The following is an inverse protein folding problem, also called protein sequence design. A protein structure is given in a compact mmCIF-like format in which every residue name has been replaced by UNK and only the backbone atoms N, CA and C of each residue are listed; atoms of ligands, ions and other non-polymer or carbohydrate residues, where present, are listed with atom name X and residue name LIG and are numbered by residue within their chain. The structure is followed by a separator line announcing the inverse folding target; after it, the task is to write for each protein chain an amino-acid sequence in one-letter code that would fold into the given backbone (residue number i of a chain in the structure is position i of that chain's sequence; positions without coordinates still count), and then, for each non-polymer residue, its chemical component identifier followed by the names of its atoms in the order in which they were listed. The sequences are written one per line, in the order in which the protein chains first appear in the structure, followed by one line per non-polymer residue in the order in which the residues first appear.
data_IF_326702973384
#
_entry.id   IF_326702973384
#
_cell.length_a   1.000
_cell.length_b   1.000
_cell.length_c   1.000
_cell.angle_alpha   90.00
_cell.angle_beta   90.00
_cell.angle_gamma   90.00
#
_symmetry.space_group_name_H-M   'P 1'
#
loop_
_entity.id
_entity.type
_entity.pdbx_description
1 polymer ?
#
# COMPACT_ATOMS: atom_id res chain seq x y z
N UNK A 1 -23.05 -12.06 13.15
CA UNK A 1 -21.89 -11.43 12.43
C UNK A 1 -21.35 -10.22 13.25
N UNK A 2 -19.60 -10.40 13.54
CA UNK A 2 -18.82 -9.56 14.30
C UNK A 2 -18.70 -8.17 13.62
N UNK A 3 -18.71 -7.21 14.60
CA UNK A 3 -18.31 -5.55 14.18
C UNK A 3 -17.14 -5.73 13.35
N UNK A 4 -16.14 -6.52 13.27
CA UNK A 4 -15.28 -6.80 12.45
C UNK A 4 -15.85 -7.49 11.34
N UNK A 5 -16.24 -8.42 11.14
CA UNK A 5 -17.08 -8.90 9.87
C UNK A 5 -17.54 -7.91 8.91
N UNK A 6 -18.86 -6.84 9.74
CA UNK A 6 -19.05 -5.75 9.61
C UNK A 6 -18.32 -4.76 8.42
N UNK A 7 -16.89 -4.43 8.98
CA UNK A 7 -16.31 -3.26 8.64
C UNK A 7 -15.31 -3.57 7.12
N UNK A 8 -15.36 -5.25 7.28
CA UNK A 8 -14.41 -5.44 5.99
C UNK A 8 -15.56 -5.69 4.86
N UNK A 9 -16.54 -5.89 4.97
CA UNK A 9 -17.93 -5.97 3.88
C UNK A 9 -17.94 -4.27 3.02
N UNK A 10 -17.79 -3.26 4.39
CA UNK A 10 -18.06 -2.45 3.60
C UNK A 10 -16.95 -1.18 2.96
N UNK A 11 -15.46 -1.74 3.44
CA UNK A 11 -14.23 -1.11 2.93
C UNK A 11 -14.00 -1.03 1.49
N UNK A 12 -14.77 -2.20 1.06
CA UNK A 12 -14.38 -2.49 -0.60
C UNK A 12 -15.79 -2.02 -1.12
N UNK A 13 -16.99 -1.18 -0.34
CA UNK A 13 -18.04 -1.24 -1.19
C UNK A 13 -17.94 -0.18 -2.11
N UNK A 14 -18.58 -0.61 -3.67
CA UNK A 14 -18.59 0.17 -4.70
C UNK A 14 -17.44 0.37 -5.67
N UNK A 15 -16.40 -0.90 -5.41
CA UNK A 15 -15.39 -0.96 -6.31
C UNK A 15 -15.31 -2.50 -6.65
N UNK A 16 -15.60 -2.24 -7.90
CA UNK A 16 -15.28 -3.42 -9.27
C UNK A 16 -13.58 -3.97 -9.08
N UNK A 17 -13.95 -4.89 -8.20
CA UNK A 17 -12.19 -6.22 -8.49
C UNK A 17 -12.50 -7.49 -9.56
N UNK A 18 -13.45 -6.85 -10.74
CA UNK A 18 -13.41 -8.13 -11.85
C UNK A 18 -12.10 -7.44 -12.87
N UNK A 19 -11.55 -6.33 -12.69
CA UNK A 19 -10.56 -5.68 -13.56
C UNK A 19 -9.15 -5.62 -12.47
N UNK A 20 -8.03 -5.32 -13.11
CA UNK A 20 -7.09 -4.91 -12.72
C UNK A 20 -7.09 -4.40 -11.26
N UNK A 21 -6.52 -4.69 -10.22
CA UNK A 21 -6.04 -4.42 -8.58
C UNK A 21 -4.56 -4.34 -8.56
N UNK A 22 -3.93 -3.31 -8.04
CA UNK A 22 -2.79 -2.77 -8.36
C UNK A 22 -2.49 -2.96 -6.89
N UNK A 23 -1.36 -3.50 -6.27
CA UNK A 23 -1.03 -3.53 -5.26
C UNK A 23 0.29 -3.21 -4.65
N UNK A 24 0.79 -1.96 -4.36
CA UNK A 24 2.22 -1.56 -3.80
C UNK A 24 2.41 -1.39 -2.11
N UNK A 25 3.31 -2.60 -1.56
CA UNK A 25 3.67 -2.79 -0.25
C UNK A 25 2.70 -3.81 0.24
N UNK A 26 3.80 -5.17 0.52
CA UNK A 26 3.15 -6.05 0.81
C UNK A 26 2.77 -6.21 2.45
N UNK A 27 3.12 -5.38 2.97
CA UNK A 27 3.01 -5.00 4.88
C UNK A 27 2.72 -7.17 5.42
N UNK A 28 2.39 -7.10 5.87
CA UNK A 28 1.84 -8.59 6.42
C UNK A 28 1.31 -9.70 5.19
N UNK A 29 0.77 -9.26 4.37
CA UNK A 29 0.59 -10.39 3.07
C UNK A 29 -1.12 -10.32 3.43
N UNK A 30 -1.26 -10.21 4.45
CA UNK A 30 -3.28 -10.09 5.13
C UNK A 30 -4.10 -9.50 3.79
N UNK A 31 -4.08 -7.99 3.58
CA UNK A 31 -4.59 -6.97 2.65
C UNK A 31 -3.91 -8.02 1.39
N UNK A 32 -3.39 -8.12 0.93
CA UNK A 32 -3.14 -8.35 -0.59
C UNK A 32 -3.46 -10.03 -0.33
N UNK A 33 -3.90 -11.01 0.29
CA UNK A 33 -4.74 -12.16 0.75
C UNK A 33 -6.00 -12.23 0.48
N UNK A 34 -6.73 -10.93 1.19
CA UNK A 34 -7.97 -10.66 1.08
C UNK A 34 -8.47 -10.38 -0.08
N UNK A 35 -7.78 -9.33 -1.08
CA UNK A 35 -8.02 -8.76 -2.24
C UNK A 35 -7.89 -9.67 -2.85
N UNK A 36 -7.10 -10.48 -3.33
CA UNK A 36 -6.98 -11.60 -4.00
C UNK A 36 -7.93 -12.98 -3.91
N UNK A 37 -8.24 -12.94 -3.25
CA UNK A 37 -9.62 -13.86 -2.99
C UNK A 37 -10.99 -13.12 -3.43
N UNK A 38 -11.02 -11.61 -3.19
CA UNK A 38 -12.19 -11.08 -3.63
C UNK A 38 -12.00 -11.16 -5.56
N UNK A 39 -11.13 -10.83 -5.82
CA UNK A 39 -10.53 -10.55 -7.05
C UNK A 39 -10.90 -11.71 -7.75
N UNK A 40 -10.73 -13.27 -7.16
CA UNK A 40 -10.93 -14.26 -7.68
C UNK A 40 -12.42 -14.97 -7.89
N UNK A 41 -12.96 -14.17 -6.59
CA UNK A 41 -14.77 -14.23 -6.79
C UNK A 41 -15.40 -13.05 -7.90
N UNK A 42 -14.38 -12.30 -8.39
CA UNK A 42 -14.78 -11.06 -9.31
C UNK A 42 -14.41 -11.83 -10.37
N UNK A 43 -13.55 -12.13 -10.74
CA UNK A 43 -12.90 -12.60 -11.99
C UNK A 43 -11.80 -11.80 -12.38
N UNK A 44 -11.35 -11.01 -11.46
CA UNK A 44 -10.16 -10.12 -11.58
C UNK A 44 -8.59 -10.47 -11.43
N UNK A 45 -8.10 -9.81 -11.75
CA UNK A 45 -6.53 -9.81 -11.50
C UNK A 45 -5.76 -9.34 -10.61
N UNK A 46 -4.80 -9.48 -9.30
CA UNK A 46 -4.21 -8.51 -8.57
C UNK A 46 -2.84 -8.23 -9.00
N UNK A 47 -2.24 -7.23 -9.41
CA UNK A 47 -0.72 -7.10 -9.45
C UNK A 47 0.35 -6.76 -8.13
N UNK A 48 0.59 -7.47 -7.51
CA UNK A 48 1.69 -6.95 -6.62
C UNK A 48 2.89 -6.48 -7.31
N UNK A 49 3.67 -5.29 -6.77
CA UNK A 49 4.82 -4.74 -7.41
C UNK A 49 5.74 -4.47 -5.87
N UNK A 50 6.71 -4.43 -6.41
CA UNK A 50 7.86 -4.29 -5.20
C UNK A 50 9.51 -4.19 -6.04
N UNK A 51 10.13 -3.28 -5.28
CA UNK A 51 11.38 -3.13 -5.94
C UNK A 51 12.66 -4.37 -5.25
N UNK A 52 12.10 -4.68 -4.03
CA UNK A 52 12.77 -5.64 -3.48
C UNK A 52 12.10 -6.40 -3.52
N UNK A 53 13.15 -7.60 -3.81
CA UNK A 53 12.99 -9.02 -3.99
C UNK A 53 12.23 -9.81 -3.28
N UNK A 54 12.82 -9.55 -1.80
CA UNK A 54 12.40 -10.54 -0.72
C UNK A 54 10.75 -10.27 -0.25
N UNK A 55 10.28 -9.31 -0.78
CA UNK A 55 8.90 -8.79 -0.90
C UNK A 55 7.88 -9.81 -1.87
N UNK A 56 8.65 -9.70 -2.99
CA UNK A 56 7.61 -10.92 -3.89
C UNK A 56 7.84 -12.02 -3.26
N UNK A 57 9.31 -12.66 -3.00
CA UNK A 57 9.14 -13.73 -2.89
C UNK A 57 8.51 -14.03 -1.57
N UNK A 58 8.44 -13.43 -0.49
CA UNK A 58 7.31 -13.97 0.44
C UNK A 58 5.64 -13.72 -0.01
N UNK A 59 5.20 -13.36 -1.16
CA UNK A 59 4.00 -13.29 -1.56
C UNK A 59 3.66 -14.74 -2.23
N UNK A 60 5.22 -15.51 -2.60
CA UNK A 60 5.34 -16.67 -3.35
C UNK A 60 3.84 -17.76 -3.42
N UNK A 61 3.76 -18.06 -1.67
CA UNK A 61 2.83 -19.20 -1.66
C UNK A 61 1.33 -18.67 -1.65
N UNK A 62 0.91 -17.17 -1.41
CA UNK A 62 -0.08 -16.60 -2.57
C UNK A 62 0.02 -16.74 -3.76
N UNK A 63 0.62 -16.09 -4.46
CA UNK A 63 0.60 -16.41 -6.03
C UNK A 63 0.57 -17.67 -6.45
N UNK A 64 1.06 -18.65 -5.43
CA UNK A 64 0.26 -20.08 -6.44
C UNK A 64 -0.99 -20.31 -5.63
N UNK A 65 -1.65 -19.81 -5.13
CA UNK A 65 -2.90 -19.97 -4.88
C UNK A 65 -4.03 -19.38 -5.63
N UNK A 66 -3.75 -17.93 -5.72
CA UNK A 66 -4.77 -16.96 -6.14
C UNK A 66 -4.59 -16.08 -7.13
N UNK A 67 -5.26 -15.46 -7.80
CA UNK A 67 -4.70 -14.44 -8.93
C UNK A 67 -4.01 -13.28 -8.68
N UNK A 68 -2.90 -13.45 -8.66
CA UNK A 68 -1.78 -12.59 -7.94
C UNK A 68 -0.57 -12.67 -9.53
N UNK A 69 -0.49 -11.96 -9.76
CA UNK A 69 0.78 -11.54 -10.56
C UNK A 69 2.12 -10.61 -9.89
N UNK A 70 3.09 -10.83 -9.82
CA UNK A 70 4.18 -10.31 -9.12
C UNK A 70 5.18 -10.15 -10.22
N UNK A 71 5.63 -8.15 -9.58
CA UNK A 71 6.45 -7.79 -10.89
C UNK A 71 7.47 -6.85 -10.22
N UNK A 72 8.23 -7.05 -10.45
CA UNK A 72 9.82 -6.70 -9.98
C UNK A 72 9.93 -5.37 -10.92
N UNK A 73 9.56 -3.85 -10.12
CA UNK A 73 9.59 -2.65 -10.62
C UNK A 73 9.70 -1.95 -9.48
N UNK A 74 10.50 -0.43 -9.63
CA UNK A 74 10.31 0.59 -9.10
C UNK A 74 8.63 0.86 -8.87
N UNK A 75 7.89 1.75 -7.74
CA UNK A 75 6.93 2.33 -8.24
C UNK A 75 6.60 3.63 -8.34
N UNK A 76 7.55 4.27 -8.79
CA UNK A 76 7.85 5.57 -10.09
C UNK A 76 8.14 5.22 -11.00
N UNK A 77 8.27 3.79 -12.37
CA UNK A 77 8.18 3.54 -12.66
C UNK A 77 7.32 2.51 -12.99
N UNK A 78 6.30 2.26 -13.52
CA UNK A 78 5.52 1.30 -13.40
C UNK A 78 5.26 0.48 -14.77
N UNK A 79 5.31 -0.85 -15.08
CA UNK A 79 5.73 -1.24 -16.38
C UNK A 79 4.36 -1.71 -16.54
N UNK A 80 3.37 -1.28 -16.40
CA UNK A 80 1.63 -0.91 -16.79
C UNK A 80 1.32 -0.18 -17.71
N UNK A 81 0.66 -0.70 -18.94
CA UNK A 81 0.37 0.65 -19.54
C UNK A 81 -0.90 2.22 -19.22
N UNK A 82 -1.21 2.95 -19.97
CA UNK A 82 -1.89 3.91 -19.39
C UNK A 82 -3.08 3.04 -19.23
N UNK A 83 -4.07 4.01 -18.12
CA UNK A 83 -5.21 3.78 -17.88
C UNK A 83 -5.97 2.13 -18.18
N UNK A 84 -5.05 1.50 -17.28
CA UNK A 84 -4.82 -0.23 -17.15
C UNK A 84 -5.33 -0.45 -15.94
N UNK A 85 -5.26 -0.20 -14.82
CA UNK A 85 -5.83 -0.29 -13.38
C UNK A 85 -7.15 0.01 -13.18
N UNK A 86 -7.56 -0.30 -12.92
CA UNK A 86 -9.16 0.02 -12.12
C UNK A 86 -9.03 0.12 -10.21
N UNK A 87 -8.28 -0.20 -9.37
CA UNK A 87 -8.06 -0.43 -8.23
C UNK A 87 -6.43 0.06 -7.93
N UNK A 88 -5.99 0.75 -7.76
CA UNK A 88 -4.65 1.17 -6.96
C UNK A 88 -4.45 1.38 -5.64
N UNK A 89 -3.92 0.29 -4.95
CA UNK A 89 -3.55 0.16 -3.38
C UNK A 89 -2.35 0.22 -3.37
N UNK A 90 -1.80 1.22 -2.14
CA UNK A 90 -0.75 2.12 -1.74
C UNK A 90 -0.88 1.44 -0.01
N UNK A 91 -0.09 0.54 0.00
CA UNK A 91 -0.29 0.15 1.63
C UNK A 91 1.02 0.26 2.27
N UNK A 92 1.43 0.95 3.30
CA UNK A 92 2.48 0.80 4.12
C UNK A 92 3.88 1.19 3.40
N UNK A 93 3.56 1.58 1.89
CA UNK A 93 4.97 1.77 1.40
C UNK A 93 4.59 3.72 1.15
N UNK A 94 3.84 4.44 1.19
CA UNK A 94 4.23 5.90 0.86
C UNK A 94 5.38 6.37 1.49
N UNK A 95 5.35 6.38 2.76
CA UNK A 95 6.67 6.29 3.26
C UNK A 95 8.28 5.83 3.11
N UNK A 96 8.19 4.83 1.82
CA UNK A 96 9.59 4.37 1.21
C UNK A 96 9.64 5.76 0.21
N UNK A 97 9.05 6.05 -0.18
CA UNK A 97 9.06 6.99 -1.14
C UNK A 97 10.20 8.62 -0.70
N UNK A 98 11.27 8.56 -0.94
CA UNK A 98 11.64 10.25 -1.10
C UNK A 98 10.66 11.36 -1.12
N UNK A 99 10.64 12.44 -0.59
CA UNK A 99 9.89 13.38 -1.00
C UNK A 99 10.18 14.14 -2.31
N UNK A 100 11.43 14.28 -2.75
CA UNK A 100 11.24 14.43 -4.13
C UNK A 100 10.96 13.46 -5.25
N UNK A 101 10.21 12.82 -4.87
CA UNK A 101 9.87 11.41 -6.01
C UNK A 101 8.33 11.78 -5.85
N UNK A 102 7.74 12.20 -4.79
CA UNK A 102 6.34 12.05 -4.58
C UNK A 102 5.52 12.75 -6.07
N UNK A 103 5.82 13.82 -6.82
CA UNK A 103 5.64 13.72 -7.80
C UNK A 103 5.23 12.63 -9.06
N UNK A 104 6.64 12.15 -9.60
CA UNK A 104 7.12 11.00 -10.34
C UNK A 104 5.87 9.92 -9.79
N UNK A 105 5.97 9.76 -8.47
CA UNK A 105 5.26 8.49 -7.96
C UNK A 105 3.73 8.76 -8.32
N UNK A 106 3.25 9.81 -8.01
CA UNK A 106 1.78 10.23 -8.08
C UNK A 106 1.28 10.34 -9.54
N UNK A 107 2.25 11.05 -10.30
CA UNK A 107 2.10 10.76 -11.88
C UNK A 107 2.04 9.51 -12.24
N UNK A 108 2.35 8.81 -12.68
CA UNK A 108 2.56 6.86 -12.22
C UNK A 108 1.53 6.50 -12.12
N UNK A 109 0.27 6.65 -10.65
CA UNK A 109 -0.32 6.43 -10.11
C UNK A 109 -1.53 6.47 -11.18
N UNK A 110 -1.31 8.00 -10.86
CA UNK A 110 -2.46 8.54 -11.80
C UNK A 110 -2.58 7.94 -13.63
N UNK A 111 -1.35 7.93 -14.22
CA UNK A 111 -1.07 7.65 -15.61
C UNK A 111 -1.95 5.65 -15.60
N UNK A 112 -1.67 5.37 -14.77
CA UNK A 112 -2.01 3.57 -14.93
C UNK A 112 -3.62 3.80 -14.49
N UNK A 113 -4.17 4.41 -13.57
CA UNK A 113 -5.45 4.13 -13.55
C UNK A 113 -6.79 4.52 -14.61
N UNK A 114 -7.03 3.62 -14.90
CA UNK A 114 -8.62 3.50 -15.79
C UNK A 114 -9.76 5.20 -15.26
N UNK A 115 -10.21 5.78 -16.32
CA UNK A 115 -10.79 7.08 -16.18
C UNK A 115 -11.95 6.13 -15.15
N UNK A 116 -12.27 6.89 -14.09
CA UNK A 116 -13.01 6.38 -12.93
C UNK A 116 -12.38 5.35 -11.97
N UNK A 117 -11.23 4.83 -11.87
CA UNK A 117 -10.63 3.99 -11.20
C UNK A 117 -10.25 4.65 -9.75
N UNK A 118 -9.87 4.03 -8.98
CA UNK A 118 -9.72 4.35 -7.31
C UNK A 118 -8.28 3.79 -7.12
N UNK A 119 -7.59 5.35 -6.23
CA UNK A 119 -6.84 4.59 -5.88
C UNK A 119 -6.82 5.17 -3.69
N UNK A 120 -6.76 4.08 -3.15
CA UNK A 120 -6.87 4.01 -2.06
C UNK A 120 -5.39 3.63 -1.18
N UNK A 121 -4.81 4.46 -0.32
CA UNK A 121 -3.98 5.20 0.48
C UNK A 121 -4.03 4.82 2.19
N UNK A 122 -3.47 3.42 2.02
CA UNK A 122 -3.33 3.06 3.35
C UNK A 122 -1.96 3.35 3.95
N UNK A 123 -1.73 4.07 5.16
CA UNK A 123 -0.73 4.40 5.74
C UNK A 123 -0.89 4.68 6.86
N UNK A 124 0.54 4.79 7.59
CA UNK A 124 0.04 4.58 9.31
C UNK A 124 0.36 6.09 9.35
N UNK A 125 -0.69 7.33 9.99
CA UNK A 125 -0.62 8.63 10.26
C UNK A 125 -0.07 8.98 11.73
N UNK A 126 0.11 10.16 11.91
CA UNK A 126 0.99 10.66 13.09
C UNK A 126 -0.35 10.10 14.21
N UNK A 127 -0.39 10.67 15.75
CA UNK A 127 -0.78 9.98 16.64
C UNK A 127 -2.06 11.40 16.57
N UNK A 128 -3.48 11.02 16.75
CA UNK A 128 -4.45 11.88 16.50
C UNK A 128 -4.63 12.34 18.37
N UNK A 129 -5.17 13.69 18.39
CA UNK A 129 -5.36 13.89 19.65
C UNK A 129 -5.97 12.83 20.73
N UNK A 130 -6.65 11.78 20.21
CA UNK A 130 -7.44 10.98 20.97
C UNK A 130 -6.75 10.19 22.50
N UNK A 131 -7.67 10.40 23.48
CA UNK A 131 -7.04 9.07 24.95
C UNK A 131 -6.53 7.73 24.17
N UNK A 132 -6.98 7.25 23.48
CA UNK A 132 -7.02 6.03 22.72
C UNK A 132 -5.21 6.20 22.35
N UNK A 133 -4.87 6.93 21.73
CA UNK A 133 -4.01 7.61 21.04
C UNK A 133 -2.47 7.57 21.61
N UNK A 134 -2.54 8.12 22.98
CA UNK A 134 -1.68 8.63 23.87
C UNK A 134 -0.40 7.63 23.83
N UNK A 135 -0.36 6.61 24.07
CA UNK A 135 0.75 5.60 23.90
C UNK A 135 1.27 5.95 22.41
N UNK A 136 0.69 5.67 21.18
CA UNK A 136 0.83 5.70 19.97
C UNK A 136 2.00 6.96 19.80
N UNK A 137 1.18 7.96 20.61
CA UNK A 137 1.85 9.86 20.55
C UNK A 137 3.10 9.98 21.07
N UNK A 138 2.82 9.37 22.54
CA UNK A 138 4.22 9.30 23.41
C UNK A 138 5.35 8.59 22.60
N UNK A 139 5.14 7.40 22.04
CA UNK A 139 6.06 6.81 21.05
C UNK A 139 6.55 7.91 19.93
N UNK A 140 5.55 8.58 19.10
CA UNK A 140 5.75 9.34 18.31
C UNK A 140 7.14 10.71 18.63
N UNK A 141 6.40 10.93 20.06
CA UNK A 141 7.29 12.04 20.27
C UNK A 141 8.44 11.73 20.82
N UNK A 142 8.72 10.40 21.73
CA UNK A 142 9.90 9.84 21.51
C UNK A 142 11.00 10.03 20.79
N UNK A 143 10.64 8.63 19.42
CA UNK A 143 11.49 8.80 18.46
C UNK A 143 11.65 10.26 18.01
N UNK A 144 10.58 11.50 17.97
CA UNK A 144 11.10 12.67 17.22
C UNK A 144 11.88 13.41 18.13
N UNK A 145 12.09 13.38 19.42
CA UNK A 145 12.87 14.03 19.96
C UNK A 145 14.16 13.41 19.62
N UNK A 146 14.61 11.83 20.11
CA UNK A 146 15.44 11.32 19.60
C UNK A 146 16.60 11.62 18.07
N UNK A 147 15.48 12.19 17.28
CA UNK A 147 16.43 12.35 15.85
C UNK A 147 16.80 13.60 15.83
N UNK A 148 16.14 14.56 16.71
CA UNK A 148 16.16 15.79 17.07
C UNK A 148 18.02 15.91 17.64
N UNK A 149 17.82 15.10 18.40
CA UNK A 149 18.89 15.22 19.64
C UNK A 149 19.86 14.78 19.01
N UNK A 150 19.75 13.62 17.57
CA UNK A 150 20.96 12.87 16.85
C UNK A 150 21.34 14.30 15.87
N UNK A 151 20.62 15.22 15.10
CA UNK A 151 20.55 15.86 14.36
C UNK A 151 20.20 14.85 12.69
N UNK A 152 19.30 13.93 12.83
CA UNK A 152 18.81 12.90 11.82
C UNK A 152 17.03 13.45 11.97
N UNK A 153 17.06 13.03 10.46
CA UNK A 153 15.77 12.80 10.41
C UNK A 153 14.81 11.70 10.91
N UNK A 154 13.19 12.51 11.63
CA UNK A 154 12.68 11.22 12.61
C UNK A 154 11.40 10.95 11.18
N UNK A 155 11.89 9.87 10.70
CA UNK A 155 11.30 9.15 9.95
C UNK A 155 9.78 9.68 8.96
N UNK A 156 9.94 10.02 7.57
CA UNK A 156 9.24 9.27 6.89
C UNK A 156 10.56 7.94 5.64
N UNK A 157 11.10 8.50 5.44
CA UNK A 157 12.88 7.34 5.24
C UNK A 157 13.86 8.48 6.03
N UNK A 158 15.15 7.35 6.71
CA UNK A 158 16.40 8.11 7.20
C UNK A 158 16.92 7.26 5.98
N UNK A 159 17.57 8.36 5.11
CA UNK A 159 18.80 7.84 4.45
C UNK A 159 20.16 8.38 5.33
N UNK A 160 20.88 7.39 5.58
CA UNK A 160 21.90 7.52 6.54
C UNK A 160 23.19 6.96 5.00
N UNK A 161 23.81 8.29 5.07
CA UNK A 161 24.69 8.52 3.49
C UNK A 161 26.12 7.84 4.89
#
# INVERSE_FOLDING_TARGET
MSEREQVGADLWSGVDLSGITLVIGLGTGQLLEMLAVEAQQAGGLVVLVSYLQPALEAAGDLATQLPIERVHCRSRQLPLADGSVDLCVVNGSLRDVPVPHYRTFLDELWRILVPGGHLRISDILPASDSPEALTWRRRCDLISRLGHAMGQPVALHADAR
#
